data_IF_172102529892
#
_entry.id   IF_172102529892
#
_cell.length_a   1.000
_cell.length_b   1.000
_cell.length_c   1.000
_cell.angle_alpha   90.00
_cell.angle_beta   90.00
_cell.angle_gamma   90.00
#
_symmetry.space_group_name_H-M   'P 1'
#
loop_
_entity.id
_entity.type
_entity.pdbx_description
1 polymer ?
#
# COMPACT_ATOMS: atom_id res chain seq x y z
N UNK A 1 -22.18 -3.50 27.48
CA UNK A 1 -21.47 -3.18 26.85
C UNK A 1 -22.09 -2.99 25.74
N UNK A 2 -22.52 -1.95 24.72
CA UNK A 2 -23.28 -1.88 23.63
C UNK A 2 -22.37 -1.75 21.93
N UNK A 3 -22.61 -2.25 20.99
CA UNK A 3 -21.96 -1.79 19.89
C UNK A 3 -22.15 -0.01 19.53
N UNK A 4 -23.22 0.34 19.50
CA UNK A 4 -22.90 1.64 19.96
C UNK A 4 -21.77 2.79 20.57
N UNK A 5 -21.54 2.14 21.66
CA UNK A 5 -20.37 2.77 22.40
C UNK A 5 -19.09 2.44 22.33
N UNK A 6 -18.76 1.22 21.34
CA UNK A 6 -17.61 1.03 20.62
C UNK A 6 -17.47 1.76 19.57
N UNK A 7 -18.17 2.23 18.28
CA UNK A 7 -18.56 3.27 17.89
C UNK A 7 -18.14 4.75 17.78
N UNK A 8 -18.78 4.68 19.04
CA UNK A 8 -18.12 6.32 19.79
C UNK A 8 -17.18 6.55 19.79
N UNK A 9 -16.60 5.63 20.86
CA UNK A 9 -15.20 5.23 21.45
C UNK A 9 -14.24 4.93 20.21
N UNK A 10 -14.04 4.80 19.15
CA UNK A 10 -13.21 4.54 18.03
C UNK A 10 -13.69 6.30 17.08
N UNK A 11 -15.11 6.22 17.04
CA UNK A 11 -15.05 7.69 16.40
C UNK A 11 -14.06 8.72 17.69
N UNK A 12 -14.33 9.42 18.65
CA UNK A 12 -13.60 10.02 19.87
C UNK A 12 -12.19 9.70 19.42
N UNK A 13 -11.44 8.57 19.21
CA UNK A 13 -9.93 8.53 19.06
C UNK A 13 -9.59 8.71 17.86
N UNK A 14 -10.33 8.55 16.63
CA UNK A 14 -9.86 9.01 15.23
C UNK A 14 -10.51 10.25 15.01
N UNK A 15 -10.95 11.01 15.97
CA UNK A 15 -11.18 12.31 15.99
C UNK A 15 -10.34 13.83 16.39
N UNK A 16 -8.97 12.83 17.45
CA UNK A 16 -8.36 13.65 17.92
C UNK A 16 -9.04 13.87 19.49
N UNK A 17 -9.85 13.62 20.00
CA UNK A 17 -10.27 13.50 21.21
C UNK A 17 -11.41 14.92 21.10
N UNK A 18 -11.93 14.97 19.99
CA UNK A 18 -12.97 16.07 20.20
C UNK A 18 -14.25 15.36 19.95
N UNK A 19 -15.13 15.28 21.07
CA UNK A 19 -16.47 14.55 20.92
C UNK A 19 -17.75 15.14 20.25
N UNK A 20 -17.13 16.74 19.80
CA UNK A 20 -18.12 17.03 18.38
C UNK A 20 -18.04 16.46 17.01
N UNK A 21 -16.61 16.64 16.78
CA UNK A 21 -16.04 16.34 15.64
C UNK A 21 -16.41 14.19 15.57
N UNK A 22 -16.49 14.18 16.71
CA UNK A 22 -17.11 12.68 16.76
C UNK A 22 -18.34 12.28 16.36
N UNK A 23 -19.20 13.25 17.17
CA UNK A 23 -20.74 13.64 16.92
C UNK A 23 -21.54 13.60 15.76
N UNK A 24 -20.73 15.13 15.66
CA UNK A 24 -21.00 15.18 13.75
C UNK A 24 -20.80 13.78 12.81
N UNK A 25 -19.20 13.23 12.74
CA UNK A 25 -19.07 12.17 11.73
C UNK A 25 -19.93 10.89 12.12
N UNK A 26 -20.87 10.56 13.17
CA UNK A 26 -21.92 9.59 13.26
C UNK A 26 -23.54 10.18 13.65
N UNK A 27 -23.57 11.16 13.22
CA UNK A 27 -24.98 11.82 13.08
C UNK A 27 -25.69 11.96 14.32
N UNK A 28 -25.09 12.05 15.24
CA UNK A 28 -25.62 12.36 16.61
C UNK A 28 -25.31 13.73 17.40
N UNK A 29 -26.24 13.65 18.68
CA UNK A 29 -25.61 14.56 19.59
C UNK A 29 -24.30 14.03 20.49
N UNK A 30 -23.16 15.71 20.68
CA UNK A 30 -22.26 15.70 21.45
C UNK A 30 -22.43 14.87 23.09
N UNK A 31 -23.88 15.86 23.92
CA UNK A 31 -24.36 14.91 24.71
C UNK A 31 -24.72 13.48 25.36
N UNK A 32 -25.29 12.79 23.92
CA UNK A 32 -25.15 11.17 23.62
C UNK A 32 -24.42 10.69 23.90
N UNK A 33 -23.46 11.42 22.91
CA UNK A 33 -22.12 10.62 22.48
C UNK A 33 -21.22 10.38 24.31
N UNK A 34 -20.76 11.58 24.90
CA UNK A 34 -20.71 11.36 26.36
C UNK A 34 -21.01 10.61 27.08
N UNK A 35 -22.77 11.10 27.45
CA UNK A 35 -23.30 9.95 28.36
C UNK A 35 -22.69 8.77 28.25
N UNK A 36 -22.92 8.08 26.68
CA UNK A 36 -22.56 6.65 26.33
C UNK A 36 -21.47 6.56 26.62
N UNK A 37 -20.19 6.90 26.63
CA UNK A 37 -18.86 7.07 26.98
C UNK A 37 -18.72 6.84 28.49
N UNK A 38 -19.08 7.68 29.48
CA UNK A 38 -19.26 7.47 30.69
C UNK A 38 -19.84 6.47 31.07
N UNK A 39 -21.08 5.87 30.61
CA UNK A 39 -21.69 4.45 30.84
C UNK A 39 -20.59 3.04 30.63
N UNK A 40 -19.77 3.60 29.33
CA UNK A 40 -18.90 2.36 29.34
C UNK A 40 -17.97 2.38 30.39
N UNK A 41 -17.28 3.60 30.29
CA UNK A 41 -16.32 4.01 31.75
C UNK A 41 -16.49 3.76 33.22
N UNK A 42 -17.78 3.48 33.33
CA UNK A 42 -18.48 3.07 34.86
C UNK A 42 -18.91 1.48 34.86
N UNK A 43 -19.02 0.91 33.56
CA UNK A 43 -19.38 -0.75 33.24
C UNK A 43 -18.05 -1.15 33.30
N UNK A 44 -17.25 -0.76 32.57
CA UNK A 44 -15.32 -1.38 32.90
C UNK A 44 -15.01 -1.24 34.32
N UNK A 45 -15.00 0.15 34.82
CA UNK A 45 -14.32 0.01 36.45
C UNK A 45 -13.61 0.57 36.27
N UNK A 46 -13.60 1.41 35.02
CA UNK A 46 -12.01 2.72 34.97
C UNK A 46 -12.21 3.84 34.10
N UNK A 47 -11.29 4.99 33.99
CA UNK A 47 -11.45 5.56 32.73
C UNK A 47 -10.62 5.73 31.46
N UNK A 48 -11.55 5.30 30.62
CA UNK A 48 -10.69 5.66 28.80
C UNK A 48 -10.23 6.76 28.92
N UNK A 49 -10.75 7.60 28.97
CA UNK A 49 -9.66 9.12 28.89
C UNK A 49 -10.16 10.02 30.16
N UNK A 50 -8.76 11.03 30.22
CA UNK A 50 -8.21 11.75 31.06
C UNK A 50 -9.09 12.96 30.18
N UNK A 51 -9.83 13.67 31.41
CA UNK A 51 -10.61 15.00 31.48
C UNK A 51 -9.95 15.94 32.06
N UNK A 52 -10.08 17.67 31.51
CA UNK A 52 -9.81 18.62 32.06
C UNK A 52 -11.01 19.32 31.87
N UNK A 53 -12.15 19.16 32.65
CA UNK A 53 -12.97 19.88 32.98
C UNK A 53 -14.75 19.37 32.18
N UNK A 54 -14.86 20.19 31.07
CA UNK A 54 -15.15 19.03 29.73
C UNK A 54 -14.71 18.65 28.75
N UNK A 55 -13.42 18.70 28.52
CA UNK A 55 -12.62 18.00 27.60
C UNK A 55 -11.95 16.97 27.63
N UNK A 56 -11.50 16.10 27.17
CA UNK A 56 -10.59 15.03 26.76
C UNK A 56 -9.44 15.68 26.31
N UNK A 57 -8.73 15.24 27.02
CA UNK A 57 -7.32 15.34 26.99
C UNK A 57 -6.11 14.40 26.39
N UNK A 58 -6.21 12.91 27.29
CA UNK A 58 -5.25 12.07 26.78
C UNK A 58 -5.99 10.61 26.62
N UNK A 59 -5.78 9.86 26.11
CA UNK A 59 -6.31 8.14 26.80
C UNK A 59 -5.62 7.78 27.58
N UNK A 60 -5.98 6.65 28.08
CA UNK A 60 -5.38 6.04 29.57
C UNK A 60 -4.46 5.11 28.65
N UNK A 61 -3.34 4.30 29.43
CA UNK A 61 -2.68 3.05 29.42
C UNK A 61 -4.16 1.92 28.66
N UNK A 62 -4.73 2.03 29.90
CA UNK A 62 -6.17 0.63 29.47
C UNK A 62 -7.51 0.98 28.80
N UNK A 63 -7.07 2.33 28.73
CA UNK A 63 -7.98 3.15 27.42
C UNK A 63 -7.50 3.05 25.96
N UNK A 64 -6.13 3.15 25.41
CA UNK A 64 -5.80 2.37 24.82
C UNK A 64 -5.92 1.13 24.01
N UNK A 65 -5.89 0.21 24.76
CA UNK A 65 -5.97 -1.45 24.60
C UNK A 65 -7.79 -1.43 24.50
N UNK A 66 -8.43 -1.01 25.26
CA UNK A 66 -10.37 -0.71 25.18
C UNK A 66 -10.02 -0.38 23.91
N UNK A 67 -9.77 0.70 23.42
CA UNK A 67 -9.70 1.43 21.87
C UNK A 67 -9.17 0.12 20.85
N UNK A 68 -8.46 -0.48 21.03
CA UNK A 68 -7.81 -1.53 20.00
C UNK A 68 -8.80 -2.40 20.13
N UNK A 69 -9.08 -2.96 20.98
CA UNK A 69 -10.17 -4.57 20.85
C UNK A 69 -11.56 -3.56 20.53
N UNK A 70 -12.22 -2.80 20.81
CA UNK A 70 -12.95 -2.04 20.03
C UNK A 70 -12.83 -1.95 18.96
N UNK A 71 -12.28 -1.52 18.06
CA UNK A 71 -11.54 -1.85 16.62
C UNK A 71 -11.72 -3.11 15.92
N UNK A 72 -11.64 -4.06 16.63
CA UNK A 72 -11.44 -5.01 16.43
C UNK A 72 -12.91 -6.04 16.17
N UNK A 73 -13.73 -5.64 17.56
CA UNK A 73 -15.21 -5.97 17.52
C UNK A 73 -15.78 -5.27 16.00
N UNK A 74 -15.66 -4.01 16.19
CA UNK A 74 -16.14 -3.45 15.03
C UNK A 74 -15.72 -4.03 13.77
N UNK A 75 -14.91 -4.48 13.29
CA UNK A 75 -14.17 -4.99 11.82
C UNK A 75 -15.33 -6.23 11.80
N UNK A 76 -14.83 -7.25 13.00
CA UNK A 76 -16.04 -8.79 13.04
C UNK A 76 -17.13 -8.27 12.68
N UNK A 77 -17.70 -7.17 13.36
CA UNK A 77 -19.44 -6.61 12.88
C UNK A 77 -19.61 -6.44 11.23
N UNK A 78 -18.45 -5.30 10.95
CA UNK A 78 -18.36 -5.12 9.33
C UNK A 78 -18.25 -6.52 8.55
N UNK A 79 -17.36 -7.36 9.15
CA UNK A 79 -16.95 -8.15 8.49
C UNK A 79 -18.42 -9.07 8.46
N UNK A 80 -18.97 -9.46 8.80
CA UNK A 80 -20.75 -10.41 8.96
C UNK A 80 -21.25 -9.63 8.21
N UNK A 81 -21.39 -7.96 7.90
CA UNK A 81 -22.62 -7.73 7.12
C UNK A 81 -22.25 -7.62 6.32
N UNK A 82 -20.69 -7.84 5.25
CA UNK A 82 -20.37 -7.98 4.25
C UNK A 82 -20.61 -9.37 4.16
N UNK A 83 -20.14 -10.15 4.97
CA UNK A 83 -20.79 -12.17 3.89
C UNK A 83 -22.07 -11.41 4.14
N UNK A 84 -23.14 -11.22 4.61
CA UNK A 84 -24.54 -10.56 4.77
C UNK A 84 -25.25 -10.66 3.21
N UNK A 85 -23.98 -9.31 2.66
CA UNK A 85 -24.57 -9.05 1.87
C UNK A 85 -23.72 -9.64 0.21
N UNK A 86 -22.68 -10.47 0.20
CA UNK A 86 -22.46 -11.21 -0.29
C UNK A 86 -23.29 -12.59 -0.64
N UNK A 87 -24.17 -12.79 0.33
CA UNK A 87 -25.11 -14.04 -0.13
C UNK A 87 -26.15 -13.55 -0.65
N UNK A 88 -26.84 -12.02 -0.54
CA UNK A 88 -27.75 -11.49 -1.04
C UNK A 88 -27.20 -10.91 -2.55
N UNK A 89 -25.94 -10.65 -3.21
CA UNK A 89 -25.63 -10.09 -4.43
C UNK A 89 -24.23 -9.96 -4.57
N UNK A 90 -23.64 -11.43 -4.90
CA UNK A 90 -22.38 -11.23 -5.14
C UNK A 90 -21.09 -10.51 -5.89
N UNK A 91 -22.24 -9.44 -6.76
CA UNK A 91 -22.12 -8.91 -7.58
C UNK A 91 -21.50 -7.16 -7.02
N UNK A 92 -21.83 -6.79 -5.86
CA UNK A 92 -22.00 -5.24 -5.84
C UNK A 92 -21.39 -5.14 -4.35
N UNK A 93 -20.84 -4.18 -4.20
CA UNK A 93 -20.01 -3.56 -3.38
C UNK A 93 -18.84 -2.16 -3.26
N UNK A 94 -17.38 -2.25 -2.73
CA UNK A 94 -17.16 -1.49 -3.27
C UNK A 94 -15.59 -2.09 -3.03
N UNK A 95 -14.45 -1.46 -3.51
CA UNK A 95 -12.92 -2.12 -3.32
C UNK A 95 -11.68 -0.80 -3.27
N UNK A 96 -11.29 -0.17 -2.17
CA UNK A 96 -10.52 0.65 -1.95
C UNK A 96 -9.41 0.29 -2.02
N UNK A 97 -8.56 0.52 -2.85
CA UNK A 97 -7.45 0.23 -3.35
C UNK A 97 -6.08 1.63 -3.03
N UNK A 98 -5.03 1.11 -2.18
CA UNK A 98 -3.94 1.91 -1.98
C UNK A 98 -2.60 1.28 -2.94
N UNK A 99 -2.12 1.97 -3.23
CA UNK A 99 -1.08 1.87 -4.34
C UNK A 99 -0.16 2.75 -4.88
N UNK A 100 0.75 2.80 -5.39
CA UNK A 100 1.90 3.92 -5.95
C UNK A 100 1.69 4.25 -7.00
N UNK A 101 1.72 5.53 -7.47
CA UNK A 101 1.77 6.05 -8.75
C UNK A 101 2.05 5.16 -10.20
N UNK A 102 3.31 4.33 -9.64
CA UNK A 102 3.46 3.74 -11.13
C UNK A 102 2.85 2.66 -11.25
N UNK A 103 2.13 1.60 -10.07
CA UNK A 103 1.07 0.73 -10.39
C UNK A 103 0.11 1.19 -10.47
N UNK A 104 -0.79 2.35 -10.11
CA UNK A 104 -1.67 2.92 -10.66
C UNK A 104 -1.60 3.61 -11.96
N UNK A 105 -0.38 3.83 -13.00
CA UNK A 105 -0.64 4.32 -13.87
C UNK A 105 -0.34 3.60 -14.93
N UNK A 106 0.28 1.83 -14.85
CA UNK A 106 1.18 1.51 -15.71
C UNK A 106 0.85 -0.09 -15.63
N UNK A 107 0.30 -0.54 -14.59
CA UNK A 107 0.01 -2.08 -13.69
C UNK A 107 -1.61 -2.21 -13.95
N UNK A 108 -2.39 -1.37 -12.89
CA UNK A 108 -3.83 -1.15 -12.64
C UNK A 108 -4.61 -0.81 -14.20
N UNK A 109 -4.00 -0.10 -15.12
CA UNK A 109 -5.35 -0.20 -16.33
C UNK A 109 -5.73 -1.40 -16.56
N UNK A 110 -4.95 -1.89 -16.93
CA UNK A 110 -5.36 -3.53 -17.68
C UNK A 110 -6.17 -4.33 -16.79
N UNK A 111 -5.64 -4.94 -15.64
CA UNK A 111 -6.33 -5.09 -14.18
C UNK A 111 -8.14 -4.81 -14.17
N UNK A 112 -8.18 -3.31 -14.21
CA UNK A 112 -9.61 -2.52 -13.74
C UNK A 112 -10.27 -2.55 -14.81
N UNK A 113 -9.84 -2.61 -16.10
CA UNK A 113 -10.50 -3.17 -16.98
C UNK A 113 -11.44 -4.15 -17.35
N UNK A 114 -10.03 -5.36 -16.94
CA UNK A 114 -10.75 -6.67 -16.65
C UNK A 114 -12.00 -6.90 -15.60
N UNK A 115 -11.68 -6.12 -14.34
CA UNK A 115 -12.41 -6.37 -13.32
C UNK A 115 -13.26 -5.73 -13.86
N UNK A 116 -13.53 -4.38 -14.42
CA UNK A 116 -14.72 -4.00 -14.64
C UNK A 116 -15.71 -4.60 -15.14
N UNK A 117 -15.45 -5.18 -16.44
CA UNK A 117 -16.03 -5.99 -17.26
C UNK A 117 -16.90 -7.25 -16.11
N UNK A 118 -16.06 -7.61 -15.48
CA UNK A 118 -16.83 -8.86 -14.78
C UNK A 118 -17.64 -8.06 -13.22
N UNK A 119 -17.43 -7.00 -12.99
CA UNK A 119 -18.29 -6.89 -11.75
C UNK A 119 -18.45 -5.01 -12.04
N UNK A 120 -19.31 -4.66 -12.97
CA UNK A 120 -19.89 -3.28 -13.14
C UNK A 120 -20.29 -2.72 -12.24
N UNK A 121 -20.84 -3.36 -10.87
CA UNK A 121 -21.54 -3.01 -9.63
C UNK A 121 -20.93 -2.64 -8.69
N UNK A 122 -19.86 -2.95 -8.77
CA UNK A 122 -18.42 -2.86 -7.77
C UNK A 122 -18.07 -1.64 -7.81
N UNK A 123 -17.91 -0.50 -6.81
CA UNK A 123 -16.86 0.48 -7.12
C UNK A 123 -15.62 0.17 -6.67
N UNK A 124 -15.03 0.62 -7.68
CA UNK A 124 -13.34 1.06 -7.21
C UNK A 124 -12.92 2.51 -6.71
N UNK A 125 -12.09 2.36 -5.89
CA UNK A 125 -11.79 3.84 -5.03
C UNK A 125 -10.05 3.53 -5.26
N UNK A 126 -9.56 4.56 -5.68
CA UNK A 126 -8.05 4.26 -5.89
C UNK A 126 -7.76 5.38 -4.82
N UNK A 127 -6.54 5.20 -4.01
CA UNK A 127 -5.99 6.23 -3.55
C UNK A 127 -4.53 5.71 -3.65
N UNK A 128 -3.76 6.86 -4.32
CA UNK A 128 -2.61 7.00 -4.06
C UNK A 128 -1.39 7.71 -3.44
N UNK A 129 -0.27 7.06 -3.22
CA UNK A 129 0.62 7.87 -2.16
C UNK A 129 1.94 7.32 -2.07
N UNK A 130 2.57 7.46 -0.80
CA UNK A 130 3.89 6.61 -0.74
C UNK A 130 3.69 5.11 -0.30
N UNK A 131 4.33 4.46 -0.11
CA UNK A 131 4.17 3.27 1.04
C UNK A 131 4.01 3.81 2.26
N UNK A 132 4.39 4.90 2.86
CA UNK A 132 4.20 5.38 4.08
C UNK A 132 2.46 5.56 4.26
N UNK A 133 2.23 6.54 3.20
CA UNK A 133 1.11 6.86 3.17
C UNK A 133 -0.28 5.77 2.72
N UNK A 134 0.63 5.10 2.11
CA UNK A 134 -0.40 3.80 2.23
C UNK A 134 -0.49 2.76 3.68
N UNK A 135 0.78 2.44 4.24
CA UNK A 135 0.58 1.91 5.29
C UNK A 135 -0.16 2.22 6.13
N UNK A 136 -0.06 4.35 6.58
CA UNK A 136 -1.30 5.16 7.37
C UNK A 136 -2.27 4.98 6.99
N UNK A 137 -2.54 4.57 5.84
CA UNK A 137 -4.60 4.17 5.37
C UNK A 137 -4.96 2.66 5.63
N UNK A 138 -3.65 2.03 5.67
CA UNK A 138 -4.46 0.14 5.99
C UNK A 138 -4.57 0.57 7.52
N UNK A 139 -3.95 1.29 8.29
CA UNK A 139 -3.86 1.53 9.89
C UNK A 139 -5.04 2.47 10.39
N UNK A 140 -5.78 3.58 9.65
CA UNK A 140 -6.47 4.04 9.58
C UNK A 140 -8.10 3.02 8.85
N UNK A 141 -7.96 1.97 8.57
CA UNK A 141 -9.24 0.97 7.41
C UNK A 141 -10.03 1.67 6.60
N UNK A 142 -8.81 2.46 5.76
CA UNK A 142 -9.37 3.53 4.14
C UNK A 142 -9.19 2.50 3.33
N UNK A 143 -8.54 1.30 3.31
CA UNK A 143 -8.30 0.67 1.97
C UNK A 143 -8.13 -0.53 2.58
N UNK A 144 -9.04 -1.56 1.88
CA UNK A 144 -9.06 -2.55 1.69
C UNK A 144 -8.25 -3.63 1.43
N UNK A 145 -7.35 -3.24 0.50
CA UNK A 145 -6.27 -4.06 -0.11
C UNK A 145 -5.11 -2.62 -0.70
N UNK A 146 -4.00 -3.04 -0.48
CA UNK A 146 -2.61 -2.20 -0.54
C UNK A 146 -1.73 -2.95 -1.44
N UNK A 147 -1.26 -2.24 -2.91
CA UNK A 147 -0.57 -3.05 -3.81
C UNK A 147 0.79 -1.69 -3.97
N UNK A 148 1.89 -2.37 -3.86
CA UNK A 148 3.31 -1.98 -3.49
C UNK A 148 4.04 -2.71 -3.83
N UNK A 149 5.32 -1.88 -3.79
CA UNK A 149 6.70 -2.96 -3.82
C UNK A 149 7.85 -1.59 -2.84
N UNK A 150 8.69 -3.40 -2.10
CA UNK A 150 9.44 -2.83 -1.11
C UNK A 150 9.23 -3.14 0.37
N UNK A 151 9.83 -2.49 1.36
CA UNK A 151 9.54 -2.74 2.71
C UNK A 151 8.62 -3.66 3.89
N UNK A 152 8.13 -5.01 3.36
CA UNK A 152 7.29 -5.77 3.69
C UNK A 152 6.76 -5.02 5.51
N UNK A 153 7.88 -4.74 6.32
CA UNK A 153 7.89 -4.41 7.65
C UNK A 153 6.93 -3.01 7.92
N UNK A 154 6.49 -2.63 6.97
CA UNK A 154 5.68 -1.67 7.05
C UNK A 154 4.38 -1.88 6.78
N UNK A 155 4.06 -3.27 6.12
CA UNK A 155 2.69 -3.81 6.14
C UNK A 155 2.28 -4.71 7.31
N UNK A 156 2.84 -4.68 8.36
CA UNK A 156 3.02 -5.76 9.23
C UNK A 156 1.28 -6.06 9.16
N UNK A 157 0.40 -5.62 9.64
CA UNK A 157 -0.65 -5.65 9.76
C UNK A 157 -1.88 -6.45 8.37
N UNK A 158 -0.95 -6.65 7.36
CA UNK A 158 -1.63 -7.01 5.99
C UNK A 158 -1.06 -8.32 6.20
N UNK A 159 -1.76 -9.29 5.32
CA UNK A 159 -1.24 -10.36 4.70
C UNK A 159 -0.61 -10.04 3.22
N UNK A 160 0.59 -10.09 2.88
CA UNK A 160 1.39 -9.73 1.67
C UNK A 160 1.20 -11.36 1.10
N UNK A 161 1.19 -11.00 -1.01
CA UNK A 161 0.77 -11.89 -1.72
C UNK A 161 1.96 -11.34 -2.55
N UNK A 162 3.02 -12.16 -2.95
CA UNK A 162 4.00 -11.46 -4.09
C UNK A 162 3.03 -11.86 -5.35
N UNK A 163 3.42 -10.65 -5.83
CA UNK A 163 2.85 -10.81 -7.38
C UNK A 163 3.54 -10.81 -8.53
N UNK A 164 4.72 -10.24 -8.58
CA UNK A 164 5.85 -10.04 -9.84
C UNK A 164 7.23 -9.50 -9.19
N UNK A 165 8.36 -9.96 -10.04
CA UNK A 165 9.59 -9.27 -9.79
C UNK A 165 9.67 -8.71 -10.37
N UNK A 166 10.79 -7.60 -10.61
CA UNK A 166 11.12 -6.52 -11.63
C UNK A 166 12.85 -5.80 -11.08
N UNK A 167 13.44 -5.21 -11.68
CA UNK A 167 14.48 -4.92 -11.80
C UNK A 167 14.51 -3.18 -12.69
N UNK A 168 15.27 -2.44 -11.92
CA UNK A 168 15.42 -1.11 -12.64
C UNK A 168 15.75 -1.05 -13.74
N UNK A 169 15.90 -0.25 -14.92
CA UNK A 169 16.11 -0.30 -15.90
C UNK A 169 16.82 1.32 -16.33
N UNK A 170 17.81 1.63 -16.64
CA UNK A 170 18.40 2.98 -17.17
C UNK A 170 17.52 3.61 -18.14
N UNK A 171 17.30 4.76 -18.48
CA UNK A 171 16.99 5.35 -19.48
C UNK A 171 17.70 6.86 -20.00
N UNK A 172 18.08 6.84 -21.33
CA UNK A 172 18.63 8.10 -21.61
C UNK A 172 18.25 8.11 -23.30
N UNK A 173 18.38 9.52 -23.56
CA UNK A 173 18.02 9.75 -25.30
C UNK A 173 19.17 8.75 -25.60
N UNK A 174 18.34 8.69 -27.18
CA UNK A 174 19.12 7.62 -27.77
C UNK A 174 20.59 7.87 -28.62
N UNK A 175 20.26 9.28 -28.22
CA UNK A 175 22.08 9.90 -28.72
C UNK A 175 23.08 10.13 -27.28
N UNK A 176 22.18 9.51 -26.67
CA UNK A 176 23.40 9.49 -25.18
C UNK A 176 24.62 8.39 -25.51
N UNK A 177 26.04 8.91 -24.67
CA UNK A 177 27.33 7.80 -25.04
C UNK A 177 26.64 6.38 -24.23
N UNK A 178 25.80 6.21 -23.24
CA UNK A 178 25.67 5.13 -22.66
C UNK A 178 24.47 4.33 -23.54
N UNK A 179 23.51 4.98 -24.24
CA UNK A 179 23.25 3.76 -25.36
C UNK A 179 23.81 3.27 -26.55
N UNK A 180 24.96 3.50 -26.81
CA UNK A 180 26.12 2.77 -27.38
C UNK A 180 26.89 1.67 -26.62
N UNK A 181 26.40 1.42 -25.06
CA UNK A 181 27.43 0.79 -24.14
C UNK A 181 26.70 -0.84 -24.55
N UNK A 182 27.46 -2.47 -24.68
CA UNK A 182 26.54 -2.95 -25.01
C UNK A 182 26.52 -3.48 -22.99
N UNK A 183 27.28 -2.85 -22.34
CA UNK A 183 26.47 -3.46 -20.53
C UNK A 183 27.04 -2.09 -19.84
N UNK A 184 26.12 -1.67 -19.01
CA UNK A 184 26.20 -1.00 -18.08
C UNK A 184 27.15 -0.85 -17.24
N UNK A 185 28.24 -0.50 -16.69
CA UNK A 185 28.49 -0.59 -15.10
C UNK A 185 28.69 0.79 -13.92
N UNK A 186 28.79 0.40 -12.82
CA UNK A 186 28.75 1.43 -12.14
C UNK A 186 29.48 2.84 -12.54
N UNK A 187 30.79 2.19 -12.63
CA UNK A 187 31.74 3.36 -13.56
C UNK A 187 31.19 4.51 -14.29
N UNK A 188 30.56 3.67 -15.12
CA UNK A 188 29.62 5.00 -16.26
C UNK A 188 28.57 5.21 -16.03
N UNK A 189 27.91 5.09 -15.01
CA UNK A 189 26.63 5.29 -14.46
C UNK A 189 27.27 6.65 -13.37
N UNK A 190 28.21 6.60 -12.35
CA UNK A 190 28.48 7.70 -11.92
C UNK A 190 29.31 8.71 -12.30
N UNK A 191 29.68 8.64 -13.89
CA UNK A 191 30.56 9.50 -14.58
C UNK A 191 29.03 10.71 -15.36
N UNK A 192 27.63 10.37 -14.77
CA UNK A 192 26.62 11.00 -15.64
C UNK A 192 26.13 11.53 -13.83
N UNK A 193 25.11 12.85 -14.05
CA UNK A 193 24.20 13.10 -13.18
C UNK A 193 22.83 12.02 -13.48
N UNK A 194 22.68 11.76 -12.31
CA UNK A 194 21.23 10.51 -12.23
C UNK A 194 20.00 11.38 -11.80
N UNK A 195 18.88 10.76 -12.11
CA UNK A 195 17.62 11.24 -12.03
C UNK A 195 16.90 10.11 -11.30
N UNK A 196 16.54 9.79 -9.84
CA UNK A 196 15.81 8.90 -9.74
C UNK A 196 14.47 9.05 -8.66
N UNK A 197 14.30 8.03 -7.77
CA UNK A 197 12.89 8.31 -7.13
C UNK A 197 13.68 8.46 -6.13
N UNK A 198 12.56 9.02 -4.85
CA UNK A 198 13.02 9.83 -4.20
C UNK A 198 13.44 8.88 -3.28
N UNK A 199 12.26 7.93 -2.96
CA UNK A 199 12.67 6.72 -1.95
C UNK A 199 14.01 5.80 -2.30
N UNK A 200 14.58 6.20 -3.41
CA UNK A 200 15.58 5.06 -3.74
C UNK A 200 16.65 5.75 -2.62
N UNK A 201 16.64 6.46 -2.10
CA UNK A 201 17.54 6.57 -1.28
C UNK A 201 17.91 5.93 0.47
N UNK A 202 16.99 5.72 1.01
CA UNK A 202 16.39 4.70 1.85
C UNK A 202 16.35 3.73 1.92
N UNK A 203 16.98 2.97 2.64
CA UNK A 203 16.70 1.52 2.98
C UNK A 203 17.61 0.52 2.36
N UNK A 204 17.72 -1.07 3.00
CA UNK A 204 18.17 -1.65 2.11
C UNK A 204 17.74 -1.99 0.97
N UNK A 205 18.60 -2.00 -0.19
CA UNK A 205 18.36 -1.83 -1.69
C UNK A 205 18.11 -0.91 -2.11
N UNK A 206 18.97 0.14 -1.17
CA UNK A 206 19.00 1.64 -1.93
C UNK A 206 19.78 1.57 -3.30
N UNK A 207 19.61 2.71 -4.33
CA UNK A 207 20.58 2.95 -5.09
C UNK A 207 21.83 2.96 -4.80
N UNK A 208 21.54 3.91 -2.90
CA UNK A 208 22.92 4.15 -2.49
C UNK A 208 24.33 2.97 -2.21
N UNK A 209 22.92 1.90 -1.39
CA UNK A 209 24.07 0.99 -1.17
C UNK A 209 24.46 0.37 -1.85
N UNK A 210 24.14 -0.06 -3.43
CA UNK A 210 24.31 -0.94 -4.65
C UNK A 210 25.47 -0.03 -5.37
N UNK A 211 25.32 1.02 -4.81
CA UNK A 211 26.94 2.14 -5.46
C UNK A 211 27.57 1.94 -4.63
N UNK A 212 27.44 2.13 -3.05
CA UNK A 212 28.53 2.06 -2.05
C UNK A 212 29.22 1.04 -2.34
N UNK A 213 28.34 -0.39 -2.29
CA UNK A 213 29.05 -1.70 -2.16
C UNK A 213 30.18 -2.12 -3.50
N UNK A 214 30.17 -1.73 -4.53
CA UNK A 214 30.78 -1.66 -5.31
C UNK A 214 31.55 -0.30 -5.48
N UNK A 215 31.71 0.24 -4.68
CA UNK A 215 33.20 1.03 -4.11
C UNK A 215 32.86 2.67 -5.18
N UNK A 216 31.70 3.10 -5.72
CA UNK A 216 31.24 4.05 -6.63
C UNK A 216 30.39 5.28 -5.14
N UNK A 217 29.78 6.54 -5.95
CA UNK A 217 29.36 7.39 -5.22
C UNK A 217 28.17 7.95 -6.20
N UNK A 218 26.80 7.55 -6.02
CA UNK A 218 25.98 7.88 -7.91
C UNK A 218 26.05 9.93 -7.14
N UNK A 219 26.04 9.97 -8.16
CA UNK A 219 25.77 11.45 -8.69
C UNK A 219 24.66 11.69 -8.73
N UNK A 220 23.42 11.54 -7.85
CA UNK A 220 21.76 11.95 -8.09
C UNK A 220 21.77 13.88 -8.08
N UNK A 221 21.56 13.65 -9.39
CA UNK A 221 21.54 15.38 -9.53
C UNK A 221 19.58 15.96 -9.48
N UNK A 222 18.84 15.07 -9.43
CA UNK A 222 17.23 15.03 -9.34
C UNK A 222 16.71 14.11 -9.01
N UNK A 223 15.86 14.50 -8.04
CA UNK A 223 15.11 13.02 -7.45
C UNK A 223 13.36 13.87 -7.35
N UNK A 224 12.76 12.70 -7.88
CA UNK A 224 11.02 12.61 -8.43
C UNK A 224 10.74 11.60 -7.49
N UNK A 225 9.07 11.50 -7.04
CA UNK A 225 8.02 11.29 -6.48
C UNK A 225 7.93 9.72 -8.05
N UNK A 226 7.44 10.51 -8.90
CA UNK A 226 7.04 9.67 -10.11
C UNK A 226 7.75 9.62 -11.37
N UNK A 227 7.80 8.68 -11.72
CA UNK A 227 8.55 8.19 -13.27
C UNK A 227 8.40 9.05 -14.31
N UNK A 228 6.89 9.63 -14.24
CA UNK A 228 6.53 10.78 -15.59
C UNK A 228 7.66 11.77 -15.36
N UNK A 229 7.78 12.12 -14.05
CA UNK A 229 8.86 13.68 -14.11
C UNK A 229 10.18 13.12 -14.44
N UNK A 230 10.58 11.54 -14.22
CA UNK A 230 11.86 11.38 -14.22
C UNK A 230 12.21 11.54 -15.85
N UNK A 231 11.19 10.75 -16.31
CA UNK A 231 11.04 10.49 -18.39
C UNK A 231 11.44 11.46 -18.69
N UNK A 232 10.44 13.07 -17.98
CA UNK A 232 10.35 14.04 -18.83
C UNK A 232 11.85 15.07 -18.67
N UNK A 233 12.50 14.93 -17.21
CA UNK A 233 13.72 15.27 -17.34
C UNK A 233 14.69 14.62 -18.08
N UNK A 234 14.74 13.41 -18.29
CA UNK A 234 15.59 12.61 -19.32
C UNK A 234 15.65 13.37 -20.29
N UNK A 235 14.18 13.34 -20.88
CA UNK A 235 14.13 13.60 -22.09
C UNK A 235 14.45 15.08 -22.46
N UNK A 236 14.72 15.91 -21.37
CA UNK A 236 15.58 17.14 -21.65
C UNK A 236 17.03 17.24 -21.33
N UNK A 237 17.46 16.09 -21.23
CA UNK A 237 18.40 15.72 -21.42
C UNK A 237 19.56 16.41 -19.93
N UNK A 238 18.87 16.07 -19.11
CA UNK A 238 19.31 16.83 -17.48
C UNK A 238 19.66 15.71 -16.89
N UNK A 239 20.03 14.75 -17.30
CA UNK A 239 20.68 13.12 -17.05
C UNK A 239 20.25 11.92 -16.84
N UNK A 240 20.87 10.96 -16.57
CA UNK A 240 20.51 9.31 -16.55
C UNK A 240 19.50 9.29 -15.84
N UNK A 241 18.36 8.69 -16.37
CA UNK A 241 17.17 8.05 -15.77
C UNK A 241 17.22 7.11 -15.05
N UNK A 242 16.88 6.49 -13.59
CA UNK A 242 16.63 5.06 -13.21
C UNK A 242 15.39 4.71 -12.74
N UNK A 243 14.29 3.50 -13.56
CA UNK A 243 13.36 3.72 -13.41
C UNK A 243 12.56 2.52 -13.24
N UNK A 244 11.40 2.22 -13.28
CA UNK A 244 11.14 0.94 -13.06
C UNK A 244 10.65 0.71 -14.61
N UNK A 245 10.85 -0.58 -15.47
CA UNK A 245 10.50 -0.80 -16.35
C UNK A 245 9.19 -0.49 -17.04
N UNK A 246 8.00 -0.46 -16.37
CA UNK A 246 6.21 -0.59 -17.08
C UNK A 246 6.54 0.99 -16.82
N UNK A 247 6.90 1.55 -16.12
CA UNK A 247 7.30 3.44 -16.72
C UNK A 247 7.51 3.47 -18.26
N UNK A 248 7.78 3.08 -18.75
CA UNK A 248 8.59 3.33 -19.98
C UNK A 248 7.44 2.79 -20.83
N UNK A 249 7.02 3.11 -21.80
CA UNK A 249 6.35 2.92 -22.72
C UNK A 249 6.84 2.33 -23.90
N UNK A 250 6.10 1.44 -24.35
CA UNK A 250 6.71 0.46 -25.48
C UNK A 250 6.37 1.39 -27.09
N UNK A 251 7.57 1.10 -27.71
CA UNK A 251 7.43 2.66 -28.55
C UNK A 251 8.42 4.02 -28.50
N UNK A 252 8.75 4.04 -27.17
CA UNK A 252 9.49 5.29 -26.72
C UNK A 252 10.65 5.82 -27.83
N UNK A 253 10.47 5.85 -28.96
CA UNK A 253 11.60 5.97 -30.34
C UNK A 253 12.39 7.45 -29.58
N UNK A 254 12.57 8.24 -28.54
CA UNK A 254 13.38 8.95 -28.67
C UNK A 254 14.42 8.58 -27.23
N UNK A 255 13.74 7.57 -26.37
CA UNK A 255 14.44 6.91 -25.16
C UNK A 255 15.19 5.49 -25.71
N UNK A 256 16.63 5.30 -24.81
CA UNK A 256 16.80 4.02 -24.69
C UNK A 256 17.20 3.91 -23.69
N UNK A 257 16.12 2.41 -23.81
CA UNK A 257 16.35 1.45 -22.72
C UNK A 257 17.06 0.52 -22.29
N UNK A 258 18.40 0.29 -20.88
CA UNK A 258 19.29 -0.21 -20.86
C UNK A 258 19.14 -0.87 -19.72
N UNK A 259 19.79 -2.23 -19.84
CA UNK A 259 19.34 -3.23 -18.18
C UNK A 259 20.12 -2.82 -17.66
N UNK A 260 19.84 -2.98 -16.36
CA UNK A 260 20.91 -2.60 -15.45
C UNK A 260 20.53 -3.65 -14.02
N UNK A 261 19.71 -4.75 -14.61
CA UNK A 261 18.95 -5.92 -13.55
C UNK A 261 20.33 -6.43 -13.14
N UNK A 262 21.77 -6.32 -13.63
CA UNK A 262 23.08 -7.11 -13.00
C UNK A 262 23.42 -6.30 -12.18
N UNK A 263 23.48 -5.00 -11.68
CA UNK A 263 23.57 -3.79 -11.02
C UNK A 263 22.71 -3.30 -10.04
N UNK A 264 21.70 -3.59 -9.92
CA UNK A 264 20.64 -2.71 -9.27
C UNK A 264 19.75 -3.79 -8.40
N UNK A 265 19.46 -4.04 -7.57
CA UNK A 265 18.22 -5.33 -6.67
C UNK A 265 17.26 -5.51 -7.30
N UNK A 266 17.01 -6.24 -7.58
CA UNK A 266 15.44 -6.96 -7.94
C UNK A 266 14.37 -6.82 -6.73
N UNK A 267 13.29 -6.19 -7.14
CA UNK A 267 11.87 -6.00 -6.30
C UNK A 267 11.06 -6.53 -6.28
N UNK A 268 10.09 -6.64 -5.78
CA UNK A 268 9.50 -7.91 -5.53
C UNK A 268 7.47 -6.66 -5.46
N UNK A 269 6.78 -6.61 -6.21
CA UNK A 269 5.46 -6.00 -6.24
C UNK A 269 4.29 -7.24 -5.61
N UNK A 270 3.94 -6.38 -4.14
CA UNK A 270 3.10 -7.59 -3.73
C UNK A 270 1.52 -6.69 -3.61
N UNK A 271 0.08 -7.54 -3.62
CA UNK A 271 -0.60 -6.98 -3.11
C UNK A 271 -1.00 -8.00 -1.34
N UNK A 272 -1.24 -6.92 -0.60
CA UNK A 272 -1.80 -7.17 0.41
C UNK A 272 -3.10 -6.38 0.93
N UNK A 273 -3.45 -7.72 1.62
CA UNK A 273 -5.41 -7.61 2.53
C UNK A 273 -5.20 -7.58 3.62
N UNK A 274 -5.93 -7.24 4.73
CA UNK A 274 -5.38 -7.07 6.28
C UNK A 274 -5.89 -8.32 6.55
N UNK A 275 -5.46 -8.69 7.64
CA UNK A 275 -5.16 -9.50 8.58
C UNK A 275 -6.47 -9.69 8.99
N UNK A 276 -6.94 -11.07 8.94
CA UNK A 276 -8.79 -11.02 9.60
C UNK A 276 -9.86 -10.74 8.86
N UNK A 277 -9.36 -10.07 7.50
CA UNK A 277 -10.79 -9.11 6.85
C UNK A 277 -11.32 -10.87 6.25
N UNK A 278 -12.25 -10.68 6.41
CA UNK A 278 -13.61 -11.35 5.28
C UNK A 278 -13.06 -10.85 3.90
N UNK A 279 -12.48 -11.33 3.05
CA UNK A 279 -12.31 -11.33 1.65
C UNK A 279 -13.22 -11.34 0.94
N UNK A 280 -14.10 -10.31 0.09
CA UNK A 280 -14.80 -10.69 -1.04
C UNK A 280 -14.85 -11.40 -2.12
N UNK A 281 -15.14 -11.96 -3.09
CA UNK A 281 -15.18 -12.54 -3.67
C UNK A 281 -14.61 -11.96 -5.22
N UNK A 282 -15.39 -10.82 -5.47
CA UNK A 282 -14.71 -9.80 -6.34
C UNK A 282 -13.27 -9.59 -5.76
N UNK A 283 -12.37 -9.45 -4.88
CA UNK A 283 -11.05 -8.94 -3.92
C UNK A 283 -10.32 -10.24 -4.70
N UNK A 284 -10.76 -11.49 -4.31
CA UNK A 284 -10.39 -12.75 -5.29
C UNK A 284 -9.58 -12.68 -6.49
N UNK A 285 -10.80 -12.22 -6.99
CA UNK A 285 -10.74 -11.94 -8.80
C UNK A 285 -9.99 -11.32 -8.91
N UNK A 286 -9.80 -9.97 -8.33
CA UNK A 286 -9.08 -8.94 -8.89
C UNK A 286 -7.44 -9.09 -7.80
N UNK A 287 -7.11 -9.95 -7.00
CA UNK A 287 -5.56 -10.79 -7.20
C UNK A 287 -5.34 -11.44 -7.92
N UNK A 288 -6.44 -12.03 -8.44
CA UNK A 288 -5.58 -13.24 -9.56
C UNK A 288 -5.59 -12.12 -11.09
N UNK A 289 -6.37 -11.47 -11.28
CA UNK A 289 -6.72 -10.72 -12.29
C UNK A 289 -4.93 -9.63 -12.56
N UNK A 290 -4.71 -8.98 -11.11
CA UNK A 290 -2.93 -8.56 -11.09
C UNK A 290 -2.35 -9.67 -11.22
N UNK A 291 -2.47 -10.57 -10.52
CA UNK A 291 -1.05 -12.06 -10.63
C UNK A 291 -2.11 -13.19 -10.99
N UNK A 292 -1.78 -13.70 -11.90
CA UNK A 292 -2.51 -14.84 -12.54
C UNK A 292 -2.73 -16.25 -11.71
N UNK A 293 -1.37 -16.71 -10.74
CA UNK A 293 -0.66 -17.72 -9.93
C UNK A 293 -1.69 -17.69 -8.60
N UNK A 294 -2.56 -16.15 -7.87
CA UNK A 294 -2.73 -15.78 -6.83
C UNK A 294 -4.61 -16.38 -7.28
N UNK A 295 -4.57 -17.57 -7.18
CA UNK A 295 -5.66 -18.22 -7.13
C UNK A 295 -6.58 -18.12 -5.59
N UNK A 296 -7.69 -18.46 -5.52
CA UNK A 296 -8.15 -17.96 -4.40
C UNK A 296 -8.47 -19.07 -3.47
N UNK A 297 -7.61 -20.13 -3.39
CA UNK A 297 -7.00 -21.46 -2.81
C UNK A 297 -6.11 -20.74 -2.27
N UNK A 298 -4.94 -20.52 -3.08
CA UNK A 298 -3.68 -20.17 -2.35
C UNK A 298 -3.90 -18.80 -1.57
N UNK A 299 -4.48 -17.80 -2.19
CA UNK A 299 -5.27 -16.48 -1.17
C UNK A 299 -5.73 -17.40 -0.48
N UNK A 300 -6.85 -17.64 0.05
CA UNK A 300 -7.09 -18.32 1.44
C UNK A 300 -6.35 -18.54 2.34
N UNK A 301 -4.92 -19.65 1.80
CA UNK A 301 -4.50 -20.67 2.76
C UNK A 301 -3.39 -19.22 3.20
N UNK A 302 -3.13 -18.33 2.40
CA UNK A 302 -2.05 -17.14 3.07
C UNK A 302 -2.91 -16.49 3.92
N UNK A 303 -3.93 -16.30 3.67
CA UNK A 303 -4.63 -15.17 4.42
C UNK A 303 -4.98 -15.73 5.42
N UNK A 304 -4.91 -17.24 6.11
CA UNK A 304 -5.27 -17.69 6.85
C UNK A 304 -4.28 -18.36 7.80
N UNK A 305 -2.97 -18.05 7.22
CA UNK A 305 -1.70 -18.09 8.04
C UNK A 305 -1.83 -17.44 9.25
N UNK A 306 -0.66 -17.82 10.16
CA UNK A 306 -0.86 -17.38 11.18
C UNK A 306 0.38 -15.97 11.48
N UNK A 307 1.56 -16.44 11.00
CA UNK A 307 2.39 -15.26 10.49
C UNK A 307 3.11 -14.94 9.08
N UNK A 308 3.91 -13.85 9.33
CA UNK A 308 4.56 -13.48 8.10
C UNK A 308 5.15 -14.56 7.69
N UNK A 309 5.68 -15.59 8.59
CA UNK A 309 6.94 -16.52 7.74
C UNK A 309 6.16 -17.68 6.92
N UNK A 310 4.87 -17.95 7.63
CA UNK A 310 4.40 -18.71 7.19
C UNK A 310 3.42 -18.77 5.45
N UNK A 311 3.03 -17.14 5.76
CA UNK A 311 2.74 -16.88 4.55
C UNK A 311 3.96 -16.85 3.68
N UNK A 312 5.10 -16.62 3.36
CA UNK A 312 5.79 -16.58 2.58
C UNK A 312 6.49 -18.19 2.35
N UNK A 313 6.03 -18.98 2.80
CA UNK A 313 6.43 -20.64 2.56
C UNK A 313 5.49 -21.14 1.59
N UNK A 314 4.59 -20.33 1.52
CA UNK A 314 3.43 -20.81 0.60
C UNK A 314 3.86 -20.54 -0.94
N UNK A 315 4.51 -19.48 -1.09
CA UNK A 315 5.10 -18.90 -2.25
C UNK A 315 6.60 -19.15 -2.45
N UNK A 316 7.19 -20.17 -1.39
CA UNK A 316 8.72 -19.83 -1.82
C UNK A 316 8.74 -20.85 -3.31
N UNK A 317 8.13 -22.16 -3.51
CA UNK A 317 8.14 -22.34 -4.76
C UNK A 317 7.51 -22.11 -6.05
N UNK A 318 6.80 -21.15 -5.66
CA UNK A 318 5.49 -20.32 -6.88
C UNK A 318 6.29 -19.19 -7.63
N UNK A 319 6.41 -19.45 -9.35
CA UNK A 319 7.38 -18.41 -10.11
C UNK A 319 6.78 -17.41 -9.94
N UNK A 320 7.54 -16.60 -9.72
CA UNK A 320 6.93 -15.35 -9.88
C UNK A 320 7.26 -14.57 -11.63
N UNK A 321 6.31 -13.90 -12.20
CA UNK A 321 6.18 -13.33 -13.30
C UNK A 321 7.32 -12.25 -12.89
N UNK A 322 7.99 -12.17 -14.33
CA UNK A 322 9.24 -11.16 -14.39
C UNK A 322 8.38 -9.86 -15.28
N UNK A 323 8.74 -8.54 -15.14
CA UNK A 323 8.18 -7.51 -15.29
C UNK A 323 9.29 -6.35 -15.75
#
# INVERSE_FOLDING_TARGET
MKLHQLRYLAAIAQSGLNITAAAQKLHTSQPGVSKQIKLLEDELGFQIFLREGRTLTRITPAGQEVIERALDVLQQVQSIRALSAELRDEGRGSLSIGTTHTQACYVLPAVIQAFRARYPNVRLNLHQGTSEQIAEMVAQDRIDCAIATGSEQRFAAMTLLPCYRWSRVVIVPRTHALARLERLTYRALAAHPLITYTFSFSGPSSLHEAFSTAGYTPNVAITAQDADVIVTYVRLGLGVGIVAPMAVAEGSDDLAVLDASHLLPAHTTWIGFRRGALLRRYMYEFAQLLAPHLERRLVERAHRAGSPAETAALFADVPLPQR
#
